data_IF_557602848620
#
_entry.id   IF_557602848620
#
_cell.length_a   1.000
_cell.length_b   1.000
_cell.length_c   1.000
_cell.angle_alpha   90.00
_cell.angle_beta   90.00
_cell.angle_gamma   90.00
#
_symmetry.space_group_name_H-M   'P 1'
#
loop_
_entity.id
_entity.type
_entity.pdbx_description
1 polymer ?
#
# COMPACT_ATOMS: atom_id res chain seq x y z
N UNK A 1 2.26 -0.87 -12.21
CA UNK A 1 1.65 -2.10 -11.47
C UNK A 1 0.92 -3.32 -11.75
N UNK A 2 1.31 -3.77 -12.95
CA UNK A 2 1.15 -4.85 -13.44
C UNK A 2 2.17 -5.88 -12.91
N UNK A 3 2.78 -5.22 -12.74
CA UNK A 3 4.63 -6.04 -12.22
C UNK A 3 4.28 -6.63 -10.93
N UNK A 4 3.96 -5.80 -10.07
CA UNK A 4 3.61 -5.93 -8.56
C UNK A 4 2.10 -6.81 -7.97
N UNK A 5 1.62 -7.34 -9.01
CA UNK A 5 0.45 -8.33 -9.42
C UNK A 5 0.92 -9.40 -9.90
N UNK A 6 2.38 -9.85 -10.24
CA UNK A 6 2.46 -10.59 -11.24
C UNK A 6 2.92 -11.76 -10.21
N UNK A 7 2.29 -13.02 -10.83
CA UNK A 7 2.30 -14.05 -9.62
C UNK A 7 3.48 -15.00 -10.12
N UNK A 8 4.35 -15.16 -10.83
CA UNK A 8 5.81 -15.53 -11.35
C UNK A 8 7.03 -14.95 -10.38
N UNK A 9 6.66 -13.39 -9.91
CA UNK A 9 7.25 -12.51 -8.89
C UNK A 9 6.78 -12.76 -7.52
N UNK A 10 5.56 -12.66 -7.28
CA UNK A 10 4.99 -12.53 -6.00
C UNK A 10 4.87 -13.32 -5.32
N UNK A 11 4.36 -14.32 -5.93
CA UNK A 11 3.68 -15.82 -5.03
C UNK A 11 2.41 -16.12 -5.72
N UNK A 12 1.27 -16.75 -5.50
CA UNK A 12 -0.11 -17.15 -5.78
C UNK A 12 -1.00 -15.77 -5.38
N UNK A 13 -0.05 -15.73 -3.88
CA UNK A 13 -0.83 -14.83 -2.76
C UNK A 13 -0.82 -13.51 -3.06
N UNK A 14 -0.57 -13.19 -4.13
CA UNK A 14 -0.06 -11.88 -4.48
C UNK A 14 -1.11 -10.74 -4.16
N UNK A 15 -2.33 -11.40 -4.61
CA UNK A 15 -3.68 -10.42 -4.49
C UNK A 15 -3.93 -10.10 -2.78
N UNK A 16 -3.17 -10.92 -1.95
CA UNK A 16 -3.29 -10.66 -0.35
C UNK A 16 -2.67 -9.57 -0.07
N UNK A 17 -2.94 -8.96 1.11
CA UNK A 17 -2.72 -7.59 1.99
C UNK A 17 -2.25 -8.70 2.80
N UNK A 18 -0.81 -9.31 2.44
CA UNK A 18 0.12 -9.82 3.66
C UNK A 18 1.41 -8.98 3.84
N UNK A 19 1.20 -7.96 5.02
CA UNK A 19 2.40 -7.49 5.25
C UNK A 19 3.96 -8.43 5.96
N UNK A 20 3.30 -9.20 6.20
CA UNK A 20 4.82 -10.48 7.18
C UNK A 20 5.62 -10.86 5.97
N UNK A 21 5.38 -10.43 4.48
CA UNK A 21 5.75 -10.74 2.97
C UNK A 21 6.78 -10.42 3.34
N UNK A 22 7.30 -8.76 3.59
CA UNK A 22 8.29 -8.61 3.29
C UNK A 22 9.42 -8.58 4.72
N UNK A 23 9.07 -9.89 5.69
CA UNK A 23 9.92 -9.68 7.00
C UNK A 23 11.25 -10.42 6.91
N UNK A 24 11.59 -10.55 5.46
CA UNK A 24 13.29 -11.47 5.70
C UNK A 24 13.33 -10.48 4.40
N UNK A 25 13.20 -9.23 3.85
CA UNK A 25 13.31 -8.40 3.16
C UNK A 25 12.74 -8.44 1.75
N UNK A 26 12.90 -7.18 0.72
CA UNK A 26 12.47 -7.10 -0.41
C UNK A 26 12.98 -7.98 -1.48
N UNK A 27 14.11 -8.43 -1.45
CA UNK A 27 14.85 -8.96 -2.55
C UNK A 27 14.93 -10.54 -1.88
N UNK A 28 14.43 -10.84 -0.93
CA UNK A 28 14.08 -12.36 -0.87
C UNK A 28 12.35 -12.71 -1.28
N UNK A 29 11.43 -12.02 -1.31
CA UNK A 29 10.02 -11.89 -2.12
C UNK A 29 10.32 -11.74 -3.21
N UNK A 30 10.94 -10.81 -3.83
CA UNK A 30 10.80 -10.83 -5.58
C UNK A 30 12.07 -11.82 -5.92
N UNK A 31 12.35 -12.78 -5.33
CA UNK A 31 13.03 -14.09 -5.86
C UNK A 31 14.56 -13.50 -6.55
N UNK A 32 14.89 -11.86 -5.77
CA UNK A 32 16.45 -11.26 -6.56
C UNK A 32 16.03 -10.45 -7.44
N UNK A 33 14.48 -10.38 -8.01
CA UNK A 33 14.94 -9.50 -9.27
C UNK A 33 14.31 -8.30 -8.49
N UNK A 34 14.43 -7.26 -9.46
CA UNK A 34 13.95 -5.57 -9.46
C UNK A 34 13.06 -5.42 -9.52
N UNK A 35 12.20 -5.81 -8.55
CA UNK A 35 10.62 -5.62 -9.10
C UNK A 35 9.60 -5.27 -7.58
N UNK A 36 9.82 -4.57 -6.94
CA UNK A 36 9.74 -3.73 -5.97
C UNK A 36 10.10 -2.25 -6.28
N UNK A 37 9.47 -1.28 -7.20
CA UNK A 37 9.73 -0.25 -7.38
C UNK A 37 8.54 0.91 -7.11
N UNK A 38 8.11 1.02 -5.92
CA UNK A 38 6.71 1.60 -5.78
C UNK A 38 7.20 3.16 -5.97
N UNK A 39 8.53 3.73 -5.74
CA UNK A 39 8.52 4.85 -5.68
C UNK A 39 9.56 5.22 -7.29
N UNK A 40 9.57 4.13 -7.97
CA UNK A 40 10.40 4.33 -9.07
C UNK A 40 11.82 3.60 -8.93
N UNK A 41 12.81 4.33 -9.35
CA UNK A 41 14.35 3.75 -9.64
C UNK A 41 15.25 4.78 -10.38
N UNK A 42 16.31 4.54 -10.35
CA UNK A 42 17.61 5.17 -11.02
C UNK A 42 17.72 6.50 -10.63
N UNK A 43 17.84 7.36 -11.30
CA UNK A 43 18.51 8.94 -11.40
C UNK A 43 17.13 9.63 -11.29
N UNK A 44 15.94 9.25 -11.24
CA UNK A 44 14.61 9.77 -11.48
C UNK A 44 13.49 9.17 -10.26
N UNK A 45 14.34 8.65 -9.24
CA UNK A 45 13.59 7.57 -8.14
C UNK A 45 12.59 9.30 -7.69
N UNK A 46 11.33 8.92 -6.90
CA UNK A 46 10.82 9.72 -6.50
C UNK A 46 11.68 10.55 -5.05
N UNK A 47 11.99 12.37 -5.72
CA UNK A 47 12.50 13.09 -4.22
C UNK A 47 11.53 12.68 -3.52
N UNK A 48 10.47 13.07 -3.22
CA UNK A 48 9.61 12.74 -1.56
C UNK A 48 9.76 11.66 -1.10
N UNK A 49 10.30 10.13 -1.21
CA UNK A 49 10.39 9.03 -0.96
C UNK A 49 10.43 8.99 0.63
N UNK A 50 11.37 9.91 1.38
CA UNK A 50 11.64 10.06 2.49
C UNK A 50 10.58 10.42 3.26
N UNK A 51 9.78 11.52 2.83
CA UNK A 51 8.68 11.94 3.23
C UNK A 51 7.72 11.48 3.42
N UNK A 52 7.18 10.83 2.06
CA UNK A 52 5.76 10.22 2.10
C UNK A 52 5.79 9.04 3.26
N UNK A 53 7.08 8.05 2.80
CA UNK A 53 7.24 6.93 4.16
C UNK A 53 7.53 7.61 5.71
N UNK A 54 7.88 8.70 6.25
CA UNK A 54 7.71 9.37 7.05
C UNK A 54 5.93 9.53 7.74
N UNK A 55 5.31 10.42 7.07
CA UNK A 55 4.18 10.89 6.67
C UNK A 55 3.15 9.34 6.94
N UNK A 56 3.44 8.30 5.82
CA UNK A 56 2.78 7.38 5.94
C UNK A 56 2.51 6.40 7.49
N UNK A 57 4.17 6.59 8.09
CA UNK A 57 4.74 5.90 9.02
C UNK A 57 3.49 6.91 10.34
N UNK A 58 3.73 8.23 10.00
CA UNK A 58 3.12 8.93 11.77
C UNK A 58 1.79 8.61 11.41
N UNK A 59 0.94 8.72 9.87
CA UNK A 59 -0.78 8.28 9.76
C UNK A 59 -0.69 7.07 10.73
N UNK A 60 -0.38 5.85 10.00
CA UNK A 60 -0.45 4.60 11.18
C UNK A 60 0.13 4.32 12.40
N UNK A 61 0.25 5.40 13.16
CA UNK A 61 0.54 5.51 14.21
C UNK A 61 -0.10 5.77 15.18
N UNK A 62 -0.33 7.35 14.70
CA UNK A 62 -1.26 8.46 14.89
C UNK A 62 -2.71 8.15 15.22
N UNK A 63 -3.14 7.63 13.73
CA UNK A 63 -4.63 7.07 13.77
C UNK A 63 -4.96 6.20 14.84
N UNK A 64 -4.72 4.79 14.89
CA UNK A 64 -5.14 3.46 15.76
C UNK A 64 -4.89 4.48 17.68
N UNK A 65 -3.85 5.28 17.95
CA UNK A 65 -4.04 5.86 19.35
C UNK A 65 -5.52 6.66 19.43
N UNK A 66 -5.94 7.25 18.89
CA UNK A 66 -6.74 8.00 19.14
C UNK A 66 -8.37 7.12 18.66
N UNK A 67 -7.90 6.52 17.69
CA UNK A 67 -9.64 6.18 16.81
C UNK A 67 -9.26 4.85 16.77
N UNK A 68 -10.88 4.17 16.95
CA UNK A 68 -10.77 2.81 16.02
C UNK A 68 -11.40 3.18 14.49
N UNK A 69 -11.82 2.20 14.05
CA UNK A 69 -12.41 2.70 12.35
C UNK A 69 -12.95 0.81 11.78
N UNK A 70 -14.12 0.81 11.35
CA UNK A 70 -14.54 -0.01 10.49
C UNK A 70 -15.07 0.46 9.44
N UNK A 71 -15.36 -0.19 8.09
CA UNK A 71 -15.80 0.05 6.72
C UNK A 71 -17.12 0.54 6.71
N UNK A 72 -17.69 1.55 6.86
CA UNK A 72 -19.17 1.67 6.56
C UNK A 72 -19.56 0.69 5.26
N UNK A 73 -20.97 0.27 6.17
CA UNK A 73 -21.72 -0.82 4.81
C UNK A 73 -21.97 0.34 3.29
N UNK A 74 -21.52 1.18 3.72
CA UNK A 74 -21.68 2.20 2.14
C UNK A 74 -20.50 2.20 1.11
N UNK A 75 -19.49 1.31 2.10
CA UNK A 75 -18.13 1.42 1.04
C UNK A 75 -18.14 0.46 -0.11
N UNK A 76 -17.89 0.91 -1.16
CA UNK A 76 -18.03 0.43 -2.40
C UNK A 76 -16.40 0.03 -2.76
N UNK A 77 -16.24 -1.17 -2.89
CA UNK A 77 -14.60 -1.13 -3.79
C UNK A 77 -14.53 -1.01 -4.85
N UNK A 78 -13.86 -0.15 -5.72
CA UNK A 78 -13.68 0.46 -6.37
C UNK A 78 -12.69 1.34 -7.14
N UNK A 79 -11.90 0.51 -7.22
CA UNK A 79 -10.21 1.19 -7.58
C UNK A 79 -10.73 1.51 -8.86
N UNK A 80 -9.85 2.99 -9.41
CA UNK A 80 -9.96 3.99 -10.15
C UNK A 80 -8.81 4.61 -10.81
N UNK A 81 -7.99 4.45 -11.54
CA UNK A 81 -7.16 4.91 -11.90
C UNK A 81 -7.42 6.54 -12.97
N UNK A 82 -6.89 7.60 -12.51
CA UNK A 82 -6.55 9.30 -12.71
C UNK A 82 -5.40 9.38 -13.07
N UNK A 83 -4.96 9.93 -12.48
CA UNK A 83 -3.38 10.07 -12.30
C UNK A 83 -2.55 9.55 -11.43
N UNK A 84 -3.66 9.37 -9.85
CA UNK A 84 -3.27 8.13 -9.06
C UNK A 84 -4.65 7.35 -8.77
N UNK A 85 -4.19 6.10 -8.28
CA UNK A 85 -4.84 4.50 -7.87
C UNK A 85 -6.05 5.81 -6.63
N UNK A 86 -7.28 5.70 -6.89
CA UNK A 86 -7.95 6.28 -5.80
C UNK A 86 -9.04 5.30 -6.01
N UNK A 87 -10.50 5.37 -4.64
CA UNK A 87 -11.44 4.42 -4.40
C UNK A 87 -12.09 5.58 -5.31
N UNK A 88 -13.40 5.20 -6.34
CA UNK A 88 -14.08 5.85 -7.13
C UNK A 88 -14.62 6.24 -6.31
N UNK A 89 -15.68 5.49 -5.19
CA UNK A 89 -16.55 6.07 -4.47
C UNK A 89 -16.36 6.37 -3.34
N UNK A 90 -14.77 7.21 -2.98
CA UNK A 90 -14.25 7.24 -1.37
C UNK A 90 -14.24 5.94 -1.05
N UNK A 91 -13.89 6.23 0.03
CA UNK A 91 -13.12 5.10 1.64
C UNK A 91 -14.22 5.51 2.84
N UNK A 92 -14.95 5.02 2.57
CA UNK A 92 -16.10 5.90 3.90
C UNK A 92 -16.31 4.73 5.01
N UNK A 93 -15.58 5.24 5.76
CA UNK A 93 -15.09 4.42 7.31
C UNK A 93 -15.67 5.75 8.05
N UNK A 94 -16.33 4.60 9.72
CA UNK A 94 -17.08 4.53 10.68
C UNK A 94 -16.16 5.02 11.80
N UNK A 95 -15.71 6.26 11.91
CA UNK A 95 -14.85 6.25 13.24
C UNK A 95 -15.34 6.78 14.48
N UNK A 96 -15.05 5.74 15.76
CA UNK A 96 -14.74 6.06 16.95
C UNK A 96 -13.89 6.22 17.31
N UNK A 97 -13.60 7.51 18.55
CA UNK A 97 -13.04 8.12 19.64
C UNK A 97 -12.59 6.70 20.43
N UNK A 98 -11.10 6.27 20.80
CA UNK A 98 -10.84 5.64 21.82
C UNK A 98 -10.94 6.04 23.06
#
# INVERSE_FOLDING_TARGET
MLMHHDRDIWSDDVSEFKPERFSKGVSKVTKGQTSYLPFGGGPRIFVGLNFALLEAKMALVMIPQHFCFDLSPSYLHAPHTIATLQPQFGAHLILRKL
#
